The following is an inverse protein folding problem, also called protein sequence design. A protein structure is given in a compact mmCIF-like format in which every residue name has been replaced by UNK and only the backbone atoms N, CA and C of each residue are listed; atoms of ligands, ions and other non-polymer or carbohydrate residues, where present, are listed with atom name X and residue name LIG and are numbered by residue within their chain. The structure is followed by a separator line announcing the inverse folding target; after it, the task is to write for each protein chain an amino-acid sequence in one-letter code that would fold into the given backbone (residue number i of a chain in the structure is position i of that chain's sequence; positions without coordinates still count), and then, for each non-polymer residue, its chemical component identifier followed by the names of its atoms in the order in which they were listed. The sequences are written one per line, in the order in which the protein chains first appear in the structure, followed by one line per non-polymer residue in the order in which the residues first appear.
data_IF_651015198191
#
_entry.id   IF_651015198191
#
_cell.length_a   1.000
_cell.length_b   1.000
_cell.length_c   1.000
_cell.angle_alpha   90.00
_cell.angle_beta   90.00
_cell.angle_gamma   90.00
#
_symmetry.space_group_name_H-M   'P 1'
#
loop_
_entity.id
_entity.type
_entity.pdbx_description
1 polymer ?
#
# COMPACT_ATOMS: atom_id res chain seq x y z
N UNK A 1 -7.05 -16.11 -7.96
CA UNK A 1 -7.10 -14.93 -7.79
C UNK A 1 -8.43 -14.90 -6.85
N UNK A 2 -8.99 -13.90 -6.00
CA UNK A 2 -10.10 -14.39 -5.54
C UNK A 2 -11.27 -13.17 -6.09
N UNK A 3 -12.21 -13.79 -6.27
CA UNK A 3 -13.90 -13.88 -6.26
C UNK A 3 -13.83 -12.38 -6.45
N UNK A 4 -13.47 -11.58 -5.19
CA UNK A 4 -13.78 -10.26 -5.09
C UNK A 4 -12.79 -9.06 -5.81
N UNK A 5 -11.72 -9.88 -6.14
CA UNK A 5 -11.10 -9.03 -7.46
C UNK A 5 -11.51 -9.06 -8.59
N UNK A 6 -12.27 -9.90 -9.26
CA UNK A 6 -12.78 -10.29 -10.34
C UNK A 6 -14.08 -9.38 -10.32
N UNK A 7 -14.95 -9.48 -9.54
CA UNK A 7 -16.18 -7.77 -9.14
C UNK A 7 -15.29 -6.67 -8.86
N UNK A 8 -14.63 -6.28 -8.39
CA UNK A 8 -13.68 -5.20 -8.38
C UNK A 8 -13.16 -4.70 -9.89
N UNK A 9 -12.98 -5.43 -10.36
CA UNK A 9 -12.14 -5.09 -11.81
C UNK A 9 -13.66 -5.43 -12.58
N UNK A 10 -14.42 -5.83 -12.83
CA UNK A 10 -15.24 -5.69 -13.62
C UNK A 10 -16.51 -4.82 -13.67
N UNK A 11 -16.53 -4.14 -12.14
CA UNK A 11 -17.11 -2.96 -12.52
C UNK A 11 -16.46 -1.65 -12.55
N UNK A 12 -14.92 -1.73 -13.06
CA UNK A 12 -14.54 -0.65 -13.58
C UNK A 12 -13.17 -1.00 -14.19
N UNK A 13 -13.73 -1.07 -15.51
CA UNK A 13 -12.85 -1.60 -16.92
C UNK A 13 -11.74 -0.29 -17.39
N UNK A 14 -11.73 0.58 -16.42
CA UNK A 14 -10.64 1.76 -16.58
C UNK A 14 -9.49 1.89 -15.34
N UNK A 15 -9.60 0.51 -14.80
CA UNK A 15 -8.71 1.20 -13.51
C UNK A 15 -7.20 1.04 -14.12
N UNK A 16 -6.64 1.54 -14.23
CA UNK A 16 -4.67 1.72 -14.61
C UNK A 16 -4.18 1.33 -13.58
N UNK A 17 -4.11 -0.20 -12.73
CA UNK A 17 -3.03 -0.97 -11.89
C UNK A 17 -2.21 -1.53 -12.61
N UNK A 18 -1.76 -1.68 -11.47
CA UNK A 18 -0.23 -2.42 -11.72
C UNK A 18 -0.66 -3.87 -12.58
N UNK A 19 -0.49 -4.83 -13.09
CA UNK A 19 -0.61 -5.79 -13.73
C UNK A 19 0.23 -6.88 -12.94
N UNK A 20 -0.11 -8.32 -13.12
CA UNK A 20 0.62 -9.37 -12.57
C UNK A 20 2.17 -9.23 -13.08
N UNK A 21 1.95 -8.75 -13.74
CA UNK A 21 3.63 -8.72 -14.68
C UNK A 21 4.38 -8.00 -13.57
N UNK A 22 3.81 -6.52 -13.47
CA UNK A 22 4.34 -5.59 -12.85
C UNK A 22 4.46 -6.04 -11.56
N UNK A 23 3.01 -6.28 -10.85
CA UNK A 23 3.60 -6.51 -9.76
C UNK A 23 4.64 -7.62 -8.81
N UNK A 24 4.41 -8.74 -10.03
CA UNK A 24 5.89 -10.00 -9.37
C UNK A 24 6.79 -8.79 -9.57
N UNK A 25 7.41 -7.88 -10.65
CA UNK A 25 8.41 -7.77 -10.93
C UNK A 25 8.70 -6.72 -9.99
N UNK A 26 7.97 -5.98 -9.26
CA UNK A 26 8.05 -5.12 -7.69
C UNK A 26 8.40 -6.07 -6.91
N UNK A 27 8.05 -7.16 -6.43
CA UNK A 27 8.17 -8.32 -6.02
C UNK A 27 9.38 -8.37 -5.56
N UNK A 28 9.88 -8.95 -7.01
CA UNK A 28 11.58 -9.73 -7.41
C UNK A 28 12.39 -8.76 -6.70
N UNK A 29 11.88 -7.57 -7.16
CA UNK A 29 12.98 -6.16 -6.64
C UNK A 29 13.35 -5.58 -5.42
N UNK A 30 12.00 -5.59 -5.01
CA UNK A 30 11.87 -5.59 -3.29
C UNK A 30 12.58 -6.81 -2.62
N UNK A 31 12.40 -8.08 -3.15
CA UNK A 31 13.22 -8.93 -2.64
C UNK A 31 14.63 -9.64 -2.49
N UNK A 32 15.27 -8.22 -3.40
CA UNK A 32 17.01 -8.53 -3.63
C UNK A 32 17.40 -8.18 -1.94
N UNK A 33 18.70 -9.15 -1.99
CA UNK A 33 19.12 -8.78 -0.53
C UNK A 33 20.10 -7.60 -0.73
N UNK A 34 20.54 -7.07 -2.38
CA UNK A 34 21.16 -5.70 -2.60
C UNK A 34 20.39 -5.12 -3.77
N UNK A 35 19.96 -4.15 -3.66
CA UNK A 35 18.85 -3.41 -4.36
C UNK A 35 20.06 -2.35 -5.17
N UNK A 36 20.02 -2.14 -6.40
CA UNK A 36 20.71 -1.54 -7.57
C UNK A 36 19.71 -0.34 -7.62
N UNK A 37 20.19 0.75 -7.92
CA UNK A 37 18.99 2.36 -8.31
C UNK A 37 18.70 1.74 -9.63
N UNK A 38 19.01 1.04 -10.32
CA UNK A 38 18.25 0.61 -11.51
C UNK A 38 17.04 -0.45 -10.62
N UNK A 39 17.03 -1.16 -9.94
CA UNK A 39 16.25 -1.79 -9.33
C UNK A 39 14.69 -0.67 -8.82
N UNK A 40 14.99 0.10 -8.01
CA UNK A 40 14.35 1.38 -7.81
C UNK A 40 14.07 1.86 -9.09
N UNK A 41 14.46 2.22 -9.88
CA UNK A 41 13.93 2.82 -11.00
C UNK A 41 12.49 2.69 -11.98
N UNK A 42 13.23 1.02 -12.11
CA UNK A 42 12.09 -0.16 -12.36
C UNK A 42 10.62 0.17 -11.45
N UNK A 43 11.22 0.22 -10.52
CA UNK A 43 9.71 0.25 -9.59
C UNK A 43 9.13 1.36 -9.13
N UNK A 44 10.06 2.58 -9.52
CA UNK A 44 9.17 4.38 -10.01
C UNK A 44 8.66 3.92 -10.91
N UNK A 45 9.28 4.08 -12.20
CA UNK A 45 8.47 3.61 -13.51
C UNK A 45 7.13 3.03 -13.39
N UNK A 46 7.09 1.65 -12.44
CA UNK A 46 5.73 1.26 -13.00
C UNK A 46 4.81 2.34 -11.61
N UNK A 47 5.33 2.67 -10.54
CA UNK A 47 4.36 3.40 -9.71
C UNK A 47 3.64 4.90 -10.52
N UNK A 48 4.50 5.49 -11.50
CA UNK A 48 4.45 6.60 -12.38
C UNK A 48 3.37 6.52 -13.68
N UNK A 49 3.05 4.99 -13.95
CA UNK A 49 2.32 4.29 -15.04
C UNK A 49 1.13 4.48 -14.32
N UNK A 50 1.34 3.92 -13.27
CA UNK A 50 -0.52 2.97 -12.73
C UNK A 50 -0.71 3.37 -11.45
N UNK A 51 -1.84 3.19 -10.82
CA UNK A 51 -2.71 4.33 -10.19
C UNK A 51 -2.59 2.95 -8.86
N UNK A 52 -2.53 3.76 -7.23
CA UNK A 52 -2.68 2.52 -6.26
C UNK A 52 -3.75 2.10 -6.16
N UNK A 53 -4.18 1.13 -5.41
CA UNK A 53 -5.02 0.48 -4.36
C UNK A 53 -5.12 1.27 -3.09
N UNK A 54 -6.42 1.72 -2.54
CA UNK A 54 -6.26 2.02 -1.53
C UNK A 54 -8.04 1.71 -0.95
N UNK A 55 -7.99 1.80 0.45
CA UNK A 55 -9.50 1.54 1.10
C UNK A 55 -9.54 2.46 1.92
N UNK A 56 -11.20 2.86 2.01
CA UNK A 56 -12.16 3.96 3.10
C UNK A 56 -12.67 2.96 3.81
N UNK A 57 -12.26 2.99 5.10
CA UNK A 57 -13.31 2.26 6.17
C UNK A 57 -14.59 3.03 6.18
N UNK A 58 -15.71 2.74 6.19
CA UNK A 58 -16.98 3.09 6.52
C UNK A 58 -17.28 3.80 7.77
N UNK A 59 -16.64 3.08 8.67
CA UNK A 59 -16.78 3.24 9.82
C UNK A 59 -15.14 2.82 10.64
N UNK A 60 -14.85 3.58 11.89
CA UNK A 60 -13.85 3.60 12.39
C UNK A 60 -13.42 2.07 12.73
N UNK A 61 -12.07 2.21 12.03
CA UNK A 61 -10.93 1.36 12.22
C UNK A 61 -10.07 1.35 13.49
N UNK A 62 -9.95 -0.18 14.45
CA UNK A 62 -9.18 0.58 14.87
C UNK A 62 -7.56 0.95 14.74
N UNK A 63 -6.20 2.14 15.23
CA UNK A 63 -5.63 2.22 14.96
C UNK A 63 -5.71 3.05 13.75
N UNK A 64 -6.75 3.25 12.55
CA UNK A 64 -6.43 3.66 11.02
C UNK A 64 -7.25 5.24 11.13
N UNK A 65 -6.57 6.42 10.71
CA UNK A 65 -7.46 6.96 10.87
C UNK A 65 -7.67 7.66 8.95
N UNK A 66 -8.24 8.56 8.80
CA UNK A 66 -8.19 9.27 7.31
C UNK A 66 -7.67 10.57 7.18
N UNK A 67 -6.82 10.68 6.17
CA UNK A 67 -6.00 12.03 5.52
C UNK A 67 -6.75 11.75 4.22
N UNK A 68 -7.62 13.12 3.39
CA UNK A 68 -7.62 12.93 2.48
C UNK A 68 -8.49 11.68 1.47
N UNK A 69 -8.81 10.77 2.28
CA UNK A 69 -9.32 9.75 1.90
C UNK A 69 -8.13 8.40 1.70
N UNK A 70 -7.28 8.45 2.16
CA UNK A 70 -6.08 7.37 2.46
C UNK A 70 -6.05 7.26 3.53
N UNK A 71 -6.02 5.78 4.21
CA UNK A 71 -6.27 5.19 5.50
C UNK A 71 -4.56 5.74 5.82
N UNK A 72 -4.62 6.14 6.97
CA UNK A 72 -3.16 6.39 7.70
C UNK A 72 -3.14 5.78 9.18
N UNK A 73 -1.88 4.61 9.02
CA UNK A 73 -1.76 4.22 10.40
C UNK A 73 -0.53 4.16 10.74
N UNK A 74 -0.29 4.64 12.55
CA UNK A 74 1.16 4.72 13.35
C UNK A 74 1.72 6.08 12.23
N UNK A 75 0.96 7.27 11.29
CA UNK A 75 1.71 8.64 10.91
C UNK A 75 1.66 8.22 9.53
N UNK A 76 2.27 6.88 8.71
CA UNK A 76 1.89 6.44 7.41
C UNK A 76 0.55 6.57 6.69
N UNK A 77 0.80 7.33 5.16
CA UNK A 77 -0.44 7.01 4.24
C UNK A 77 -0.45 5.29 3.82
N UNK A 78 -1.05 4.39 3.33
CA UNK A 78 -1.29 3.18 3.29
C UNK A 78 -1.94 3.26 1.50
N UNK A 79 -0.83 2.74 1.04
CA UNK A 79 -1.18 2.12 -0.48
C UNK A 79 -1.33 0.72 -1.09
N UNK A 80 -1.40 0.56 -2.12
CA UNK A 80 -0.73 -1.20 -2.72
C UNK A 80 -0.87 -1.27 -3.86
N UNK A 81 -0.01 -1.13 -4.20
CA UNK A 81 0.51 -1.65 -6.07
C UNK A 81 -0.99 -3.15 -6.46
N UNK A 82 -1.15 -3.90 -5.82
CA UNK A 82 -2.08 -5.40 -5.54
C UNK A 82 -2.95 -5.50 -4.99
N UNK A 83 -3.78 -6.11 -5.26
CA UNK A 83 -5.25 -5.93 -4.53
C UNK A 83 -5.18 -7.07 -3.39
N UNK A 84 -4.04 -8.26 -3.54
CA UNK A 84 -4.15 -9.06 -2.96
C UNK A 84 -3.63 -9.05 -1.35
N UNK A 85 -2.17 -7.77 -1.14
CA UNK A 85 -2.10 -7.35 -0.07
C UNK A 85 -2.89 -6.53 0.18
N UNK A 86 -3.70 -5.37 -0.55
CA UNK A 86 -4.57 -4.63 0.34
C UNK A 86 -6.40 -5.71 0.97
N UNK A 87 -6.38 -6.86 0.63
CA UNK A 87 -7.17 -7.05 1.25
C UNK A 87 -6.88 -8.24 2.03
N UNK A 88 -5.79 -8.84 2.51
CA UNK A 88 -4.75 -9.59 3.25
C UNK A 88 -4.75 -8.32 4.51
N UNK A 89 -4.15 -7.58 4.42
CA UNK A 89 -4.00 -6.07 4.99
C UNK A 89 -5.64 -5.42 5.69
N UNK A 90 -6.63 -5.65 4.98
CA UNK A 90 -7.79 -5.07 5.84
C UNK A 90 -8.37 -6.16 6.35
N UNK A 91 -8.49 -7.68 6.10
CA UNK A 91 -8.23 -9.18 7.01
C UNK A 91 -8.18 -8.81 8.04
N UNK A 92 -6.57 -8.58 8.11
CA UNK A 92 -5.68 -8.48 9.39
C UNK A 92 -6.19 -7.44 10.15
N UNK A 93 -6.86 -6.25 9.90
CA UNK A 93 -7.59 -5.44 10.28
C UNK A 93 -8.71 -5.77 11.19
N UNK A 94 -9.23 -6.21 10.41
CA UNK A 94 -10.51 -7.17 10.92
C UNK A 94 -10.70 -8.36 11.59
N UNK A 95 -9.54 -8.74 12.06
CA UNK A 95 -9.45 -10.14 12.50
C UNK A 95 -9.89 -9.96 14.04
N UNK A 96 -10.96 -10.73 14.71
CA UNK A 96 -11.11 -10.69 15.73
C UNK A 96 -12.65 -9.47 16.43
N UNK A 97 -13.28 -9.08 15.62
CA UNK A 97 -14.29 -7.98 14.81
C UNK A 97 -15.62 -8.81 14.78
N UNK A 98 -16.25 -9.02 15.61
CA UNK A 98 -17.88 -9.64 15.54
C UNK A 98 -18.95 -9.08 14.14
N UNK A 99 -18.30 -8.19 13.61
CA UNK A 99 -18.91 -8.12 12.29
C UNK A 99 -17.61 -7.13 11.24
N UNK A 100 -17.63 -7.54 10.13
CA UNK A 100 -16.58 -7.09 9.27
C UNK A 100 -17.35 -5.95 8.51
N UNK A 101 -16.08 -5.05 8.97
CA UNK A 101 -16.84 -3.53 8.97
C UNK A 101 -16.94 -3.61 7.35
N UNK A 102 -17.32 -3.34 6.25
CA UNK A 102 -17.67 -3.05 5.09
C UNK A 102 -16.61 -1.66 4.83
N UNK A 103 -15.76 -2.12 4.26
CA UNK A 103 -14.38 -1.36 3.39
C UNK A 103 -14.80 -0.60 2.35
N UNK A 104 -14.81 0.41 1.25
CA UNK A 104 -15.19 0.53 0.10
C UNK A 104 -12.67 0.77 -0.48
N UNK A 105 -13.49 -0.09 -1.17
CA UNK A 105 -12.19 -0.45 -1.89
C UNK A 105 -12.07 0.70 -3.53
N UNK A 106 -10.83 1.33 -3.40
CA UNK A 106 -11.22 2.41 -4.25
C UNK A 106 -9.27 2.55 -5.34
N UNK A 107 -9.17 2.80 -6.66
CA UNK A 107 -7.73 3.51 -6.79
C UNK A 107 -7.66 4.74 -6.91
N UNK A 108 -5.88 5.52 -7.15
CA UNK A 108 -6.08 6.78 -6.31
C UNK A 108 -4.46 6.72 -7.28
N UNK A 109 -4.39 8.01 -8.30
CA UNK A 109 -3.01 7.99 -9.03
C UNK A 109 -1.83 8.09 -7.89
N UNK A 110 -0.95 7.98 -8.70
CA UNK A 110 0.26 7.61 -7.71
C UNK A 110 0.83 9.24 -7.66
N UNK A 111 0.22 10.09 -8.39
CA UNK A 111 0.65 11.71 -8.31
C UNK A 111 -0.21 12.19 -7.00
N UNK A 112 -1.55 11.85 -7.03
CA UNK A 112 -2.20 12.07 -5.82
C UNK A 112 -2.18 12.35 -4.24
N UNK A 113 -1.40 10.58 -4.74
CA UNK A 113 -0.44 9.57 -3.21
C UNK A 113 0.59 10.49 -2.63
N UNK A 114 1.53 11.64 -3.83
CA UNK A 114 2.49 11.80 -3.45
C UNK A 114 2.29 13.61 -2.98
N UNK A 115 1.16 14.16 -3.70
CA UNK A 115 1.16 15.31 -3.21
C UNK A 115 -0.01 15.44 -2.06
N UNK A 116 -0.50 14.41 -1.31
CA UNK A 116 -1.32 14.33 0.01
C UNK A 116 -0.10 14.30 0.87
N UNK A 117 0.81 12.97 0.81
CA UNK A 117 2.29 12.56 1.42
C UNK A 117 3.05 13.89 1.67
N UNK A 118 3.26 14.89 0.51
CA UNK A 118 3.56 16.58 0.59
C UNK A 118 3.12 17.16 1.21
N UNK A 119 1.67 17.71 1.31
CA UNK A 119 1.02 18.52 1.83
C UNK A 119 1.04 17.88 3.60
N UNK A 120 0.23 16.84 3.99
CA UNK A 120 0.55 16.47 5.09
C UNK A 120 1.85 16.05 5.63
N UNK A 121 3.16 15.73 5.38
CA UNK A 121 4.15 15.60 6.03
C UNK A 121 4.06 14.39 6.15
N UNK A 122 3.84 13.50 5.29
CA UNK A 122 3.59 12.03 5.99
C UNK A 122 4.01 10.91 4.94
N UNK A 123 4.98 10.17 5.43
CA UNK A 123 5.49 9.09 4.54
C UNK A 123 4.28 8.24 4.25
N UNK A 124 4.22 7.16 2.29
CA UNK A 124 3.58 6.17 2.46
C UNK A 124 4.18 5.24 2.06
N UNK A 125 3.45 3.77 3.07
CA UNK A 125 3.86 2.42 2.97
C UNK A 125 2.77 1.76 1.68
N UNK A 126 3.58 1.37 1.14
CA UNK A 126 3.28 0.64 -0.15
C UNK A 126 3.21 -1.06 -0.24
N UNK A 127 2.03 -1.76 -0.24
CA UNK A 127 2.15 -3.27 -0.06
C UNK A 127 2.46 -3.64 1.24
N UNK A 128 1.99 -2.94 2.32
CA UNK A 128 2.39 -3.24 3.51
C UNK A 128 1.46 -4.64 3.74
N UNK A 129 1.46 -5.86 3.91
CA UNK A 129 1.04 -7.31 4.02
C UNK A 129 0.26 -7.41 5.46
N UNK A 130 0.79 -6.50 6.55
CA UNK A 130 0.38 -6.94 7.65
C UNK A 130 1.25 -8.28 8.72
N UNK A 131 1.57 -8.55 7.85
CA UNK A 131 2.62 -10.34 8.61
C UNK A 131 4.08 -9.25 9.05
N UNK A 132 4.45 -9.85 10.33
CA UNK A 132 5.16 -9.43 11.01
C UNK A 132 6.87 -9.87 9.88
N UNK A 133 7.69 -8.97 9.67
CA UNK A 133 8.72 -9.42 9.07
C UNK A 133 8.11 -9.26 7.60
N UNK A 134 7.18 -8.51 7.11
CA UNK A 134 7.07 -8.60 5.58
C UNK A 134 8.06 -7.32 5.35
N UNK A 135 8.63 -7.51 4.19
CA UNK A 135 8.82 -6.22 3.11
C UNK A 135 7.72 -5.40 2.66
N UNK A 136 8.14 -4.24 2.81
CA UNK A 136 7.20 -3.73 2.31
C UNK A 136 8.18 -1.78 1.42
N UNK A 137 7.72 -1.12 1.02
CA UNK A 137 8.02 0.05 -0.09
C UNK A 137 7.37 0.90 0.84
N UNK A 138 8.37 1.60 1.28
CA UNK A 138 8.09 3.52 2.28
C UNK A 138 8.93 4.27 1.02
N UNK A 139 7.57 5.56 0.91
CA UNK A 139 8.15 6.74 0.05
C UNK A 139 8.23 7.52 1.30
N UNK A 140 9.42 8.23 1.22
CA UNK A 140 9.76 9.08 2.11
C UNK A 140 9.51 10.92 1.38
N UNK A 141 8.28 11.37 1.83
CA UNK A 141 7.85 12.74 1.52
C UNK A 141 9.24 13.67 1.67
N UNK A 142 9.71 14.17 2.68
CA UNK A 142 10.41 15.18 2.68
C UNK A 142 12.34 14.60 1.46
N UNK A 143 12.41 13.36 0.97
CA UNK A 143 13.57 12.87 0.37
C UNK A 143 13.09 12.67 -0.97
N UNK A 144 11.73 12.29 -1.34
CA UNK A 144 11.06 12.10 -2.93
C UNK A 144 12.05 10.77 -3.10
N UNK A 145 12.16 9.82 -2.20
CA UNK A 145 12.32 8.74 -2.55
C UNK A 145 11.66 7.49 -1.95
N UNK A 146 12.15 6.12 -2.99
CA UNK A 146 11.65 5.05 -2.46
C UNK A 146 12.93 4.19 -1.70
N UNK A 147 12.10 3.47 -0.40
CA UNK A 147 13.62 2.79 0.43
C UNK A 147 12.39 1.23 0.77
N UNK A 148 13.34 0.08 0.85
CA UNK A 148 12.82 -1.07 1.32
C UNK A 148 12.74 -0.77 2.44
N UNK A 149 11.43 -1.40 3.25
CA UNK A 149 11.41 -1.67 4.64
C UNK A 149 11.12 -2.69 5.60
N UNK A 150 10.99 -3.51 6.54
CA UNK A 150 10.37 -4.04 6.99
C UNK A 150 10.07 -3.93 8.68
N UNK A 151 8.34 -4.12 8.35
CA UNK A 151 7.77 -4.30 9.61
C UNK A 151 8.50 -5.13 11.03
N UNK A 152 8.90 -4.36 12.15
CA UNK A 152 9.37 -5.23 13.13
C UNK A 152 8.06 -5.24 13.86
N UNK A 153 8.63 -6.10 15.25
CA UNK A 153 7.47 -7.09 15.85
C UNK A 153 7.74 -5.86 17.18
N UNK A 154 6.35 -5.52 17.82
CA UNK A 154 6.26 -4.68 18.82
C UNK A 154 5.14 -3.29 18.84
N UNK A 155 4.44 -2.94 20.14
CA UNK A 155 3.70 -1.97 19.90
C UNK A 155 4.75 -0.65 20.34
N UNK A 156 4.49 -0.43 19.22
CA UNK A 156 5.39 0.99 19.03
C UNK A 156 6.59 1.50 17.85
N UNK A 157 6.47 -0.24 16.77
CA UNK A 157 7.16 -0.50 15.81
C UNK A 157 7.51 0.88 15.18
N UNK A 158 8.75 1.07 15.20
CA UNK A 158 9.66 1.93 14.62
C UNK A 158 10.48 0.70 13.17
N UNK A 159 10.46 1.23 12.19
CA UNK A 159 10.73 0.71 10.65
C UNK A 159 11.98 0.34 10.83
N UNK A 160 12.56 -0.95 10.69
CA UNK A 160 14.45 -1.58 10.54
C UNK A 160 14.35 -1.25 9.18
N UNK A 161 15.44 -0.33 8.61
CA UNK A 161 16.16 -0.12 7.45
C UNK A 161 17.16 -1.96 7.20
#
# INVERSE_FOLDING_TARGET
MSKEFDEFIADKPEVNIASKEEVSLIKIKLGKSHRKESDWEVIKDIFQRRDFITFIPNRKMRGIKKIENLPCEYGYLIVFSNIDDCTRYIQGKQYGMASPRYVQIISISSMDVWEIAERNGRDVLIDVNGEISSKCIMYTHGEGRLKAVVLADGYGNKFTR
#
